data_IF_893299984049
#
_entry.id   IF_893299984049
#
_cell.length_a   1.000
_cell.length_b   1.000
_cell.length_c   1.000
_cell.angle_alpha   90.00
_cell.angle_beta   90.00
_cell.angle_gamma   90.00
#
_symmetry.space_group_name_H-M   'P 1'
#
loop_
_entity.id
_entity.type
_entity.pdbx_description
1 polymer ?
#
# COMPACT_ATOMS: atom_id res chain seq x y z
N UNK A 1 16.92 -8.12 -6.89
CA UNK A 1 15.25 -8.19 -6.19
C UNK A 1 15.41 -8.51 -4.82
N UNK A 2 14.64 -8.05 -4.01
CA UNK A 2 14.92 -8.49 -2.09
C UNK A 2 13.62 -8.80 -1.73
N UNK A 3 13.56 -9.13 -0.40
CA UNK A 3 11.94 -9.86 -0.19
C UNK A 3 12.04 -9.55 1.22
N UNK A 4 10.87 -9.16 2.04
CA UNK A 4 10.74 -8.93 3.57
C UNK A 4 9.25 -9.27 4.09
N UNK A 5 9.45 -9.47 5.48
CA UNK A 5 8.48 -9.86 6.30
C UNK A 5 7.95 -10.95 5.75
N UNK A 6 6.57 -11.78 5.57
CA UNK A 6 6.07 -13.22 5.47
C UNK A 6 6.69 -13.42 3.98
N UNK A 7 7.09 -12.85 3.18
CA UNK A 7 7.34 -13.04 1.59
C UNK A 7 8.86 -13.49 1.88
N UNK A 8 9.71 -13.33 2.99
CA UNK A 8 10.65 -13.76 3.19
C UNK A 8 10.42 -15.51 4.26
N UNK A 9 10.14 -14.92 5.35
CA UNK A 9 10.16 -15.43 7.26
C UNK A 9 8.62 -16.75 6.94
N UNK A 10 8.23 -16.50 5.90
CA UNK A 10 6.77 -17.08 6.01
C UNK A 10 5.48 -16.45 6.86
N UNK A 11 4.38 -17.29 6.95
CA UNK A 11 3.41 -16.38 7.33
C UNK A 11 3.08 -16.41 9.14
N UNK A 12 4.05 -15.58 9.49
CA UNK A 12 4.71 -16.06 10.68
C UNK A 12 5.08 -15.19 11.78
N UNK A 13 4.62 -14.54 13.23
CA UNK A 13 5.27 -13.23 13.71
C UNK A 13 4.61 -12.18 14.08
N UNK A 14 4.36 -11.29 15.05
CA UNK A 14 3.71 -10.12 14.85
C UNK A 14 3.94 -8.83 14.18
N UNK A 15 3.37 -7.89 13.74
CA UNK A 15 3.23 -6.86 12.40
C UNK A 15 4.93 -6.07 13.26
N UNK A 16 5.14 -5.94 14.70
CA UNK A 16 6.75 -5.51 14.83
C UNK A 16 7.56 -6.16 14.51
N UNK A 17 7.20 -7.51 14.71
CA UNK A 17 8.83 -8.37 13.96
C UNK A 17 8.68 -7.93 12.14
N UNK A 18 8.00 -7.38 11.52
CA UNK A 18 7.97 -7.68 10.07
C UNK A 18 9.11 -6.02 10.21
N UNK A 19 8.97 -5.31 11.42
CA UNK A 19 9.40 -3.97 10.93
C UNK A 19 11.52 -4.30 11.20
N UNK A 20 11.44 -4.78 12.20
CA UNK A 20 12.94 -5.25 12.32
C UNK A 20 13.54 -5.69 11.05
N UNK A 21 12.76 -7.40 10.72
CA UNK A 21 13.39 -7.95 9.30
C UNK A 21 13.25 -7.18 7.86
N UNK A 22 12.11 -5.92 7.75
CA UNK A 22 12.72 -5.05 6.90
C UNK A 22 13.88 -4.00 6.94
N UNK A 23 14.01 -3.53 8.38
CA UNK A 23 15.24 -3.02 8.80
C UNK A 23 16.94 -3.81 7.78
N UNK A 24 16.84 -4.76 8.63
CA UNK A 24 18.13 -5.86 8.12
C UNK A 24 17.91 -5.99 6.57
N UNK A 25 16.95 -5.75 5.33
CA UNK A 25 16.93 -6.38 4.37
C UNK A 25 17.59 -4.74 3.54
N UNK A 26 16.92 -3.50 4.38
CA UNK A 26 17.17 -2.23 3.65
C UNK A 26 19.06 -2.07 3.95
N UNK A 27 19.24 -2.68 5.15
CA UNK A 27 20.88 -2.51 5.31
C UNK A 27 21.81 -3.06 4.31
N UNK A 28 21.34 -4.42 4.49
CA UNK A 28 22.01 -5.22 2.66
C UNK A 28 21.58 -4.36 1.31
N UNK A 29 20.44 -3.79 1.07
CA UNK A 29 19.91 -3.23 -0.01
C UNK A 29 21.01 -2.15 -0.13
N UNK A 30 20.88 -0.88 1.05
CA UNK A 30 21.93 0.20 0.73
C UNK A 30 23.22 -0.33 0.51
N UNK A 31 23.89 -1.09 1.26
CA UNK A 31 25.31 -1.45 0.89
C UNK A 31 26.20 -2.15 -0.38
N UNK A 32 24.82 -2.47 -1.07
CA UNK A 32 24.72 -2.89 -2.33
C UNK A 32 24.19 -1.69 -3.94
N UNK A 33 23.59 -0.72 -3.00
CA UNK A 33 23.26 -0.26 -4.49
C UNK A 33 24.47 1.00 -5.07
N UNK A 34 24.02 0.67 -6.24
CA UNK A 34 25.09 1.26 -7.43
C UNK A 34 23.99 1.98 -8.07
N UNK A 35 24.73 3.14 -9.22
CA UNK A 35 24.30 4.36 -9.65
C UNK A 35 23.26 3.66 -10.95
N UNK A 36 21.47 4.46 -10.36
CA UNK A 36 20.63 4.03 -10.85
C UNK A 36 20.44 3.95 -12.70
N UNK A 37 19.94 3.04 -13.06
CA UNK A 37 19.23 2.58 -14.26
C UNK A 37 18.61 3.69 -14.60
N UNK A 38 18.69 4.73 -15.74
CA UNK A 38 17.80 5.52 -16.14
C UNK A 38 17.01 4.58 -17.18
N UNK A 39 15.31 4.55 -16.27
CA UNK A 39 14.52 3.73 -17.44
C UNK A 39 13.27 4.63 -17.04
N UNK A 40 12.98 5.88 -17.14
CA UNK A 40 11.78 6.68 -17.15
C UNK A 40 11.25 6.82 -15.83
N UNK A 41 9.83 7.51 -15.77
CA UNK A 41 8.98 7.29 -14.68
C UNK A 41 8.20 6.40 -14.30
N UNK A 42 8.05 5.71 -13.20
CA UNK A 42 6.96 4.80 -13.08
C UNK A 42 5.69 5.46 -13.38
N UNK A 43 5.52 6.62 -13.02
CA UNK A 43 3.89 7.51 -12.82
C UNK A 43 3.55 7.51 -14.80
N UNK A 44 4.64 7.80 -15.49
CA UNK A 44 4.35 7.79 -16.73
C UNK A 44 3.64 6.31 -17.15
N UNK A 45 4.65 5.17 -16.79
CA UNK A 45 4.17 4.13 -17.39
C UNK A 45 2.29 3.35 -16.47
N UNK A 46 2.27 4.48 -15.37
CA UNK A 46 0.96 4.44 -14.70
C UNK A 46 -0.43 5.19 -15.38
N UNK A 47 0.34 6.23 -16.41
CA UNK A 47 -0.83 7.61 -16.71
C UNK A 47 -1.80 6.30 -17.71
N UNK A 48 -3.33 6.75 -17.34
CA UNK A 48 -4.34 6.69 -18.20
C UNK A 48 -4.54 4.87 -17.51
N UNK A 49 -3.88 4.30 -16.47
CA UNK A 49 -4.54 3.23 -15.97
C UNK A 49 -5.18 3.73 -14.71
N UNK A 50 -6.26 2.93 -14.53
CA UNK A 50 -7.32 3.21 -12.98
C UNK A 50 -6.08 2.54 -11.98
N UNK A 51 -5.57 2.79 -11.42
CA UNK A 51 -5.09 2.89 -9.94
C UNK A 51 -5.49 4.02 -8.53
N UNK A 52 -5.20 3.72 -7.22
CA UNK A 52 -5.84 4.31 -6.44
C UNK A 52 -4.08 4.74 -5.80
N UNK A 53 -4.30 6.13 -5.50
CA UNK A 53 -3.08 6.83 -5.38
C UNK A 53 -3.39 7.00 -3.96
N UNK A 54 -2.58 7.91 -2.77
CA UNK A 54 -3.12 7.79 -1.81
C UNK A 54 -4.19 8.80 -1.36
N UNK A 55 -4.09 9.59 -2.12
CA UNK A 55 -5.26 10.74 -2.16
C UNK A 55 -6.73 10.39 -2.22
N UNK A 56 -7.03 9.48 -3.47
CA UNK A 56 -7.77 8.46 -4.25
C UNK A 56 -7.95 7.51 -2.87
N UNK A 57 -7.68 6.95 -2.06
CA UNK A 57 -7.21 6.08 -0.98
C UNK A 57 -8.14 6.94 0.05
N UNK A 58 -7.59 8.03 0.61
CA UNK A 58 -8.14 8.85 1.69
C UNK A 58 -9.53 9.56 1.23
N UNK A 59 -9.95 9.27 0.35
CA UNK A 59 -11.66 9.79 -0.15
C UNK A 59 -12.46 8.45 0.33
N UNK A 60 -11.73 7.39 -0.23
CA UNK A 60 -12.51 6.20 0.29
C UNK A 60 -12.34 5.72 1.72
N UNK A 61 -11.41 6.00 2.51
CA UNK A 61 -11.00 5.56 3.83
C UNK A 61 -12.08 6.85 4.70
N UNK A 62 -12.28 8.44 4.32
CA UNK A 62 -13.16 9.50 5.17
C UNK A 62 -14.93 8.71 4.90
N UNK A 63 -15.31 8.31 3.49
CA UNK A 63 -16.44 7.63 3.34
C UNK A 63 -17.04 6.49 4.22
N UNK A 64 -15.84 5.05 4.06
CA UNK A 64 -15.78 4.15 4.97
C UNK A 64 -15.77 4.83 6.68
N UNK A 65 -15.26 5.46 7.04
CA UNK A 65 -15.19 5.81 8.44
C UNK A 65 -16.89 6.51 8.98
N UNK A 66 -17.33 7.39 7.73
CA UNK A 66 -18.36 8.28 7.96
C UNK A 66 -19.79 7.28 8.00
N UNK A 67 -19.75 6.46 7.14
CA UNK A 67 -20.76 5.45 7.15
C UNK A 67 -20.80 4.57 8.61
N UNK A 68 -19.88 4.10 9.05
CA UNK A 68 -19.63 3.17 10.61
C UNK A 68 -20.04 4.25 11.22
N UNK A 69 -19.56 5.52 11.59
CA UNK A 69 -19.89 6.38 12.44
C UNK A 69 -21.46 6.46 12.46
N UNK A 70 -22.26 6.67 11.50
CA UNK A 70 -23.80 6.38 11.61
C UNK A 70 -24.42 5.02 12.04
N UNK A 71 -23.54 3.99 12.06
CA UNK A 71 -23.49 2.80 13.13
C UNK A 71 -23.05 2.48 14.06
N UNK A 72 -22.66 3.83 14.75
CA UNK A 72 -21.77 3.32 16.05
C UNK A 72 -20.57 2.71 16.01
N UNK A 73 -19.93 2.41 14.32
CA UNK A 73 -18.98 1.31 14.12
C UNK A 73 -17.98 2.39 13.69
N UNK A 74 -16.44 2.42 13.72
CA UNK A 74 -14.85 2.65 13.28
C UNK A 74 -14.90 3.26 12.16
N UNK A 75 -15.74 2.07 10.96
CA UNK A 75 -16.19 2.35 10.06
C UNK A 75 -16.90 1.05 9.39
N UNK A 76 -17.47 1.47 8.21
CA UNK A 76 -18.07 0.37 7.31
C UNK A 76 -17.27 0.28 6.26
N UNK A 77 -16.91 -1.15 6.04
CA UNK A 77 -15.84 -0.97 4.84
C UNK A 77 -16.73 -1.05 3.33
N UNK A 78 -16.27 -0.62 2.11
CA UNK A 78 -16.40 -0.81 0.76
C UNK A 78 -16.49 -2.07 0.73
N UNK A 79 -16.65 -3.21 0.18
CA UNK A 79 -16.35 -4.59 -0.28
C UNK A 79 -16.51 -4.73 -1.81
N UNK A 80 -17.16 -4.04 -2.51
CA UNK A 80 -17.47 -4.00 -3.80
C UNK A 80 -16.19 -3.25 -4.62
N UNK A 81 -15.29 -4.16 -5.48
CA UNK A 81 -14.09 -2.69 -5.82
C UNK A 81 -14.59 -1.68 -7.33
N UNK A 82 -15.68 -1.95 -7.51
CA UNK A 82 -15.79 -0.73 -8.73
C UNK A 82 -16.37 0.30 -7.53
N UNK A 83 -17.31 0.33 -6.54
CA UNK A 83 -17.75 1.47 -5.47
C UNK A 83 -16.67 1.78 -4.88
N UNK A 84 -15.48 1.01 -4.52
CA UNK A 84 -14.56 1.53 -4.28
C UNK A 84 -13.81 2.82 -5.22
N UNK A 85 -13.59 2.07 -6.05
CA UNK A 85 -13.07 2.65 -7.04
C UNK A 85 -13.84 4.14 -7.48
N UNK A 86 -15.13 4.24 -7.58
CA UNK A 86 -16.32 5.28 -7.57
C UNK A 86 -16.08 6.34 -6.55
N UNK A 87 -16.05 6.06 -5.30
CA UNK A 87 -15.88 6.87 -4.24
C UNK A 87 -14.27 7.20 -4.44
N UNK A 88 -13.69 6.59 -4.65
CA UNK A 88 -12.14 7.25 -4.46
C UNK A 88 -11.73 8.47 -6.11
N UNK A 89 -12.50 8.24 -6.80
CA UNK A 89 -13.07 9.06 -7.91
C UNK A 89 -11.99 8.83 -9.23
N UNK A 90 -12.37 7.50 -9.13
CA UNK A 90 -11.32 6.44 -10.44
C UNK A 90 -11.97 5.83 -11.32
#
# INVERSE_FOLDING_TARGET
>A
MYVVGWAKRGPSGVIGTNKSDAAAVMEKLVTQLHAPKNAGDIAELLAGKKHIDQSAWEKLNAHEVAEGEKAGKPRRKVIERSQACEIAGI
#
